data_IF_659039114113
#
_entry.id   IF_659039114113
#
_cell.length_a   1.000
_cell.length_b   1.000
_cell.length_c   1.000
_cell.angle_alpha   90.00
_cell.angle_beta   90.00
_cell.angle_gamma   90.00
#
_symmetry.space_group_name_H-M   'P 1'
#
loop_
_entity.id
_entity.type
_entity.pdbx_description
1 polymer ?
#
# COMPACT_ATOMS: atom_id res chain seq x y z
N UNK A 1 14.11 36.14 8.95
CA UNK A 1 14.15 37.55 8.63
C UNK A 1 15.15 38.25 7.97
N UNK A 2 14.69 39.04 6.73
CA UNK A 2 13.95 39.78 6.44
C UNK A 2 13.27 38.52 5.13
N UNK A 3 13.89 39.00 4.16
CA UNK A 3 13.18 38.30 2.61
C UNK A 3 13.70 37.36 2.12
N UNK A 4 13.31 36.63 0.48
CA UNK A 4 11.70 36.91 0.23
C UNK A 4 12.00 36.46 -1.17
N UNK A 5 11.38 35.94 -2.45
CA UNK A 5 11.17 36.04 -3.49
C UNK A 5 10.46 34.41 -4.05
N UNK A 6 9.58 34.56 -4.76
CA UNK A 6 8.59 35.11 -5.15
C UNK A 6 8.05 35.11 -6.74
N UNK A 7 8.01 33.87 -7.70
CA UNK A 7 8.06 33.71 -8.53
C UNK A 7 6.39 33.50 -8.67
N UNK A 8 5.10 34.74 -9.36
CA UNK A 8 4.07 34.33 -9.56
C UNK A 8 4.31 34.72 -10.79
N UNK A 9 3.99 33.63 -11.77
CA UNK A 9 3.62 33.95 -12.57
C UNK A 9 2.15 34.29 -13.30
N UNK A 10 2.38 34.99 -14.36
CA UNK A 10 1.10 36.17 -14.79
C UNK A 10 -0.52 35.50 -14.84
N UNK A 11 -1.89 35.75 -14.66
CA UNK A 11 -3.28 35.24 -15.14
C UNK A 11 -3.43 36.00 -16.20
N UNK A 12 -4.23 35.34 -17.13
CA UNK A 12 -5.03 36.20 -17.78
C UNK A 12 -6.15 36.40 -18.27
N UNK A 13 -6.62 37.37 -18.24
CA UNK A 13 -8.32 38.17 -17.93
C UNK A 13 -9.06 37.52 -19.40
N UNK A 14 -10.08 36.70 -18.50
CA UNK A 14 -11.29 36.88 -19.59
C UNK A 14 -12.49 36.32 -19.13
N UNK A 15 -13.53 37.80 -19.07
CA UNK A 15 -15.04 37.40 -18.71
C UNK A 15 -16.26 37.95 -19.57
N UNK A 16 -17.08 36.55 -19.19
CA UNK A 16 -18.59 37.17 -19.65
C UNK A 16 -18.67 37.64 -20.99
N UNK A 17 -19.95 37.53 -21.23
CA UNK A 17 -21.43 37.30 -20.44
C UNK A 17 -21.71 36.05 -21.45
N UNK A 18 -23.14 35.96 -20.46
CA UNK A 18 -23.87 34.62 -21.28
C UNK A 18 -25.33 35.10 -21.95
N UNK A 19 -26.28 34.13 -22.79
CA UNK A 19 -27.93 33.96 -22.66
C UNK A 19 -27.80 32.61 -23.49
N UNK A 20 -29.52 32.04 -23.73
CA UNK A 20 -30.51 31.76 -22.82
C UNK A 20 -30.84 30.38 -23.06
N UNK A 21 -32.39 30.41 -22.60
CA UNK A 21 -33.01 29.15 -23.00
C UNK A 21 -32.96 27.72 -23.05
N UNK A 22 -33.78 27.25 -21.58
CA UNK A 22 -35.06 26.67 -21.70
C UNK A 22 -35.27 25.47 -22.55
N UNK A 23 -35.64 23.97 -21.82
CA UNK A 23 -36.16 22.93 -22.36
C UNK A 23 -36.24 22.04 -21.70
N UNK A 24 -37.76 21.74 -21.45
CA UNK A 24 -38.68 20.98 -20.48
C UNK A 24 -38.12 19.38 -20.78
N UNK A 25 -37.45 18.77 -19.91
CA UNK A 25 -38.58 17.46 -18.85
C UNK A 25 -37.92 17.04 -17.99
N UNK A 26 -38.92 16.80 -16.57
CA UNK A 26 -38.86 16.23 -15.40
C UNK A 26 -38.63 14.74 -15.80
N UNK A 27 -38.18 13.49 -16.01
CA UNK A 27 -37.80 12.37 -15.77
C UNK A 27 -37.72 12.03 -14.68
N UNK A 28 -38.10 12.02 -13.20
CA UNK A 28 -37.68 11.77 -12.05
C UNK A 28 -38.11 10.28 -11.84
N UNK A 29 -37.62 9.35 -12.48
CA UNK A 29 -36.75 7.55 -11.97
C UNK A 29 -37.56 7.59 -10.97
N UNK A 30 -38.03 7.28 -9.70
CA UNK A 30 -37.75 7.11 -8.81
C UNK A 30 -37.48 5.59 -8.80
N UNK A 31 -36.79 5.53 -9.31
CA UNK A 31 -36.06 3.56 -9.36
C UNK A 31 -35.57 3.57 -7.94
N UNK A 32 -36.07 2.04 -7.32
CA UNK A 32 -35.70 2.03 -5.84
C UNK A 32 -34.33 1.66 -6.00
N UNK A 33 -33.36 2.59 -5.67
CA UNK A 33 -31.82 2.19 -5.36
C UNK A 33 -32.02 1.95 -3.84
N UNK A 34 -32.64 0.71 -3.51
CA UNK A 34 -32.39 -0.53 -2.51
C UNK A 34 -30.39 -0.34 -2.36
N UNK A 35 -30.02 -0.49 -1.24
CA UNK A 35 -28.79 -0.10 -0.93
C UNK A 35 -27.88 -0.87 -1.76
N UNK A 36 -27.04 -0.76 -2.51
CA UNK A 36 -26.02 -1.52 -3.42
C UNK A 36 -25.31 -1.69 -2.03
N UNK A 37 -25.78 -3.18 -1.18
CA UNK A 37 -24.52 -4.00 -0.61
C UNK A 37 -23.44 -4.36 -1.54
N UNK A 38 -22.13 -3.84 -2.04
CA UNK A 38 -21.43 -4.32 -2.81
C UNK A 38 -20.78 -5.18 -1.14
N UNK A 39 -20.91 -6.83 -1.34
CA UNK A 39 -20.25 -7.76 -0.81
C UNK A 39 -18.62 -7.42 -1.50
N UNK A 40 -18.30 -6.81 -0.37
CA UNK A 40 -17.14 -6.86 0.07
C UNK A 40 -15.83 -8.15 -0.18
N UNK A 41 -15.78 -8.56 -1.29
CA UNK A 41 -15.04 -10.33 -1.36
C UNK A 41 -14.00 -9.91 -0.79
N UNK A 42 -13.68 -10.55 0.38
CA UNK A 42 -12.35 -10.29 1.14
C UNK A 42 -11.70 -11.26 0.01
N UNK A 43 -10.35 -10.81 -0.11
CA UNK A 43 -9.37 -10.90 -0.57
C UNK A 43 -8.91 -12.41 -0.36
N UNK A 44 -8.57 -13.38 -0.55
CA UNK A 44 -7.97 -14.35 -0.93
C UNK A 44 -6.64 -14.99 -0.12
N UNK A 45 -6.36 -15.74 1.00
CA UNK A 45 -5.53 -15.24 1.71
C UNK A 45 -4.56 -16.22 0.79
N UNK A 46 -3.10 -15.32 1.21
CA UNK A 46 -1.76 -16.63 0.74
C UNK A 46 -0.90 -16.07 1.97
N UNK A 47 0.15 -16.89 1.94
CA UNK A 47 1.31 -16.98 2.44
C UNK A 47 2.59 -16.87 1.64
N UNK A 48 3.63 -15.55 2.05
CA UNK A 48 4.58 -15.72 2.14
C UNK A 48 5.61 -16.43 2.85
N UNK A 49 5.86 -17.31 3.00
CA UNK A 49 6.60 -18.26 4.12
C UNK A 49 8.22 -18.09 3.98
N UNK A 50 9.33 -17.75 5.15
CA UNK A 50 10.35 -17.92 5.00
C UNK A 50 11.43 -18.62 6.01
N UNK A 51 11.90 -19.56 5.58
CA UNK A 51 12.29 -20.98 6.45
C UNK A 51 13.64 -21.12 6.05
N UNK A 52 14.87 -21.59 6.90
CA UNK A 52 15.86 -21.61 6.85
C UNK A 52 16.81 -20.67 7.65
N UNK A 53 17.96 -20.29 7.96
CA UNK A 53 18.43 -19.69 9.42
C UNK A 53 18.16 -18.55 9.54
N UNK A 54 19.59 -18.15 10.40
CA UNK A 54 19.54 -16.33 10.98
C UNK A 54 18.97 -15.51 9.70
N UNK A 55 19.27 -15.57 8.65
CA UNK A 55 19.02 -14.97 7.17
C UNK A 55 17.30 -15.21 7.37
N UNK A 56 16.39 -15.73 7.13
CA UNK A 56 15.05 -16.23 7.24
C UNK A 56 14.31 -15.48 8.09
N UNK A 57 14.93 -15.15 9.49
CA UNK A 57 14.30 -14.36 10.32
C UNK A 57 14.78 -12.89 10.46
N UNK A 58 15.74 -12.86 9.47
CA UNK A 58 16.02 -11.32 8.79
C UNK A 58 17.40 -10.47 9.99
N UNK A 59 18.33 -11.68 10.67
CA UNK A 59 19.24 -11.62 11.49
C UNK A 59 20.18 -10.71 10.98
N UNK A 60 20.57 -9.26 11.31
CA UNK A 60 22.10 -8.62 11.01
C UNK A 60 22.94 -8.12 12.07
N UNK A 61 24.52 -7.93 11.55
CA UNK A 61 24.42 -6.85 12.64
C UNK A 61 23.79 -5.55 13.28
N UNK A 62 23.93 -5.33 14.21
CA UNK A 62 23.37 -3.69 14.63
C UNK A 62 24.61 -2.63 15.21
N UNK A 63 24.70 -1.77 15.90
CA UNK A 63 25.85 0.07 15.27
C UNK A 63 26.64 -1.20 16.20
N UNK A 64 26.37 -1.94 17.23
CA UNK A 64 28.12 -2.68 17.98
C UNK A 64 28.43 -3.71 17.39
N UNK A 65 27.82 -4.15 16.48
CA UNK A 65 28.17 -5.55 15.59
C UNK A 65 27.68 -6.93 16.01
N UNK A 66 26.65 -6.89 17.27
CA UNK A 66 26.03 -7.81 17.81
C UNK A 66 24.58 -8.27 16.82
N UNK A 67 24.33 -9.70 16.35
CA UNK A 67 23.36 -9.83 16.03
C UNK A 67 22.18 -10.55 16.46
N UNK A 68 21.40 -9.26 15.54
CA UNK A 68 19.52 -9.22 16.05
C UNK A 68 18.72 -9.34 14.96
N UNK A 69 17.85 -9.57 15.25
CA UNK A 69 16.70 -9.61 14.50
C UNK A 69 15.89 -8.77 13.92
N UNK A 70 16.15 -8.46 12.94
CA UNK A 70 15.96 -7.00 12.15
C UNK A 70 14.29 -7.36 11.36
N UNK A 71 13.48 -6.20 10.87
CA UNK A 71 12.38 -6.06 10.10
C UNK A 71 13.07 -5.62 9.06
N UNK A 72 14.26 -6.02 8.62
CA UNK A 72 15.15 -5.38 7.51
C UNK A 72 15.52 -6.17 6.57
N UNK A 73 15.14 -7.48 6.74
CA UNK A 73 15.58 -8.49 5.77
C UNK A 73 15.24 -8.92 4.78
N UNK A 74 15.67 -9.71 3.71
CA UNK A 74 15.10 -9.88 2.83
C UNK A 74 13.70 -10.49 2.39
N UNK A 75 13.09 -10.73 3.57
CA UNK A 75 11.61 -12.10 3.77
C UNK A 75 11.10 -10.29 3.66
N UNK A 76 11.18 -9.40 4.46
CA UNK A 76 10.98 -7.71 4.99
C UNK A 76 9.92 -7.35 3.65
N UNK A 77 11.71 -7.11 2.74
CA UNK A 77 11.83 -6.52 1.25
C UNK A 77 10.79 -6.80 0.79
N UNK A 78 10.82 -8.12 0.43
CA UNK A 78 10.42 -9.22 -0.18
C UNK A 78 8.96 -9.23 -0.33
N UNK A 79 8.53 -9.07 1.16
CA UNK A 79 7.04 -9.21 1.06
C UNK A 79 6.72 -7.73 1.10
N UNK A 80 7.04 -6.66 1.59
CA UNK A 80 6.78 -5.37 1.21
C UNK A 80 7.06 -5.07 -0.94
N UNK A 81 7.36 -5.41 -1.25
CA UNK A 81 7.33 -5.67 -2.86
C UNK A 81 6.12 -6.48 -3.24
N UNK A 82 5.92 -7.20 -2.41
CA UNK A 82 4.86 -8.33 -3.10
C UNK A 82 3.19 -7.92 -2.99
N UNK A 83 3.28 -7.18 -1.24
CA UNK A 83 2.00 -7.05 -1.10
C UNK A 83 0.98 -6.01 -1.26
N UNK A 84 1.73 -5.38 -2.25
CA UNK A 84 0.50 -4.07 -3.06
C UNK A 84 0.00 -4.90 -4.24
N UNK A 85 0.39 -6.21 -4.60
CA UNK A 85 -0.14 -7.26 -5.97
C UNK A 85 -1.05 -8.21 -5.44
N UNK A 86 -0.75 -8.47 -3.70
CA UNK A 86 -1.35 -9.57 -3.17
C UNK A 86 -1.91 -9.09 -1.79
N UNK A 87 -3.51 -8.53 -2.00
CA UNK A 87 -3.40 -8.20 -0.76
C UNK A 87 -4.08 -8.81 0.34
N UNK A 88 -3.85 -10.07 -0.10
CA UNK A 88 -3.92 -10.67 1.23
C UNK A 88 -3.05 -11.79 1.58
N UNK A 89 -2.04 -11.13 1.45
CA UNK A 89 -0.38 -11.83 1.45
C UNK A 89 -0.06 -11.60 3.07
N UNK A 90 0.03 -13.07 3.41
CA UNK A 90 1.00 -12.56 4.77
C UNK A 90 2.39 -12.72 5.17
N UNK A 91 3.14 -12.16 5.71
CA UNK A 91 4.58 -13.24 5.79
C UNK A 91 4.81 -14.05 6.96
N UNK A 92 5.16 -14.57 7.30
CA UNK A 92 5.58 -15.72 8.47
C UNK A 92 6.96 -15.77 7.84
N UNK A 93 7.35 -15.93 9.12
CA UNK A 93 9.12 -16.35 8.85
C UNK A 93 9.35 -17.49 10.52
N UNK A 94 9.55 -18.76 9.92
CA UNK A 94 9.76 -19.99 10.90
C UNK A 94 11.05 -20.58 11.28
N UNK A 95 12.11 -19.85 10.47
CA UNK A 95 13.16 -20.69 10.86
C UNK A 95 13.70 -20.17 11.71
N UNK A 96 15.16 -20.81 12.25
CA UNK A 96 16.06 -20.41 13.55
C UNK A 96 17.42 -20.21 13.14
N UNK A 97 17.60 -19.27 14.10
CA UNK A 97 19.75 -18.93 13.71
C UNK A 97 19.79 -20.00 14.31
N UNK A 98 21.04 -20.13 13.17
CA UNK A 98 22.14 -21.44 13.46
C UNK A 98 21.56 -22.62 12.80
N UNK A 99 20.38 -22.79 12.32
CA UNK A 99 19.81 -23.82 11.91
C UNK A 99 20.41 -24.36 10.83
N UNK A 100 20.82 -25.63 10.68
CA UNK A 100 20.67 -26.09 9.01
C UNK A 100 19.85 -26.91 8.56
N UNK A 101 19.79 -27.49 7.32
CA UNK A 101 18.72 -28.53 6.27
C UNK A 101 18.86 -29.63 7.43
N UNK A 102 19.55 -29.94 8.08
CA UNK A 102 19.09 -31.05 9.19
C UNK A 102 18.65 -30.73 10.38
N UNK A 103 18.47 -29.76 11.06
CA UNK A 103 17.68 -29.52 11.50
C UNK A 103 16.18 -28.76 11.44
N UNK A 104 16.04 -28.69 10.15
CA UNK A 104 14.48 -27.43 9.73
C UNK A 104 13.76 -28.75 9.94
N UNK A 105 14.05 -30.13 9.91
CA UNK A 105 12.87 -31.07 9.70
C UNK A 105 12.60 -31.69 10.78
#
# INVERSE_FOLDING_TARGET
MPERAGSVIRGLPGVLPAAALAGCLAAASTGCSGPVTTAHRRAPVSYYLSLGDSLSQGVQPDASGANVKTRHGYADQLYAALRSRHPGLRLVKLGCPGETTATMI
#
